data_IF_883437392108
#
_entry.id   IF_883437392108
#
_cell.length_a   1.000
_cell.length_b   1.000
_cell.length_c   1.000
_cell.angle_alpha   90.00
_cell.angle_beta   90.00
_cell.angle_gamma   90.00
#
_symmetry.space_group_name_H-M   'P 1'
#
loop_
_entity.id
_entity.type
_entity.pdbx_description
1 polymer ?
#
# COMPACT_ATOMS: atom_id res chain seq x y z
N UNK A 1 4.86 -23.07 -11.27
CA UNK A 1 4.36 -22.27 -10.09
C UNK A 1 4.12 -20.69 -10.07
N UNK A 2 3.03 -20.05 -9.91
CA UNK A 2 2.75 -18.81 -9.83
C UNK A 2 3.34 -18.02 -9.09
N UNK A 3 3.57 -17.18 -8.28
CA UNK A 3 4.16 -15.81 -7.70
C UNK A 3 3.35 -14.73 -7.89
N UNK A 4 2.46 -14.31 -6.25
CA UNK A 4 1.72 -12.93 -6.59
C UNK A 4 2.24 -12.28 -5.15
N UNK A 5 2.54 -10.50 -4.94
CA UNK A 5 3.31 -10.39 -3.85
C UNK A 5 1.80 -9.56 -3.51
N UNK A 6 1.72 -10.03 -2.39
CA UNK A 6 0.64 -8.72 -1.32
C UNK A 6 1.32 -8.00 -0.28
N UNK A 7 1.34 -6.53 -0.10
CA UNK A 7 1.89 -5.56 0.70
C UNK A 7 1.24 -4.06 0.50
N UNK A 8 1.67 -3.70 1.93
CA UNK A 8 0.51 -2.76 2.45
C UNK A 8 1.72 -1.61 3.13
N UNK A 9 1.29 -0.82 3.42
CA UNK A 9 2.57 0.34 4.24
C UNK A 9 1.31 1.35 4.86
N UNK A 10 1.98 2.45 5.61
CA UNK A 10 1.39 3.05 6.77
C UNK A 10 2.00 4.53 5.81
N UNK A 11 2.39 4.71 4.18
CA UNK A 11 2.69 5.93 4.03
C UNK A 11 2.19 6.13 2.16
N UNK A 12 2.00 7.16 1.89
CA UNK A 12 0.39 7.85 0.92
C UNK A 12 1.54 7.15 -0.40
N UNK A 13 3.19 7.27 -0.51
CA UNK A 13 3.70 6.99 -1.93
C UNK A 13 3.56 5.88 -2.04
N UNK A 14 3.59 5.18 -4.04
CA UNK A 14 3.57 4.67 -4.80
C UNK A 14 4.48 3.66 -4.77
N UNK A 15 5.66 4.65 -4.86
CA UNK A 15 6.98 4.14 -5.20
C UNK A 15 8.12 3.86 -4.18
N UNK A 16 8.08 3.56 -3.02
CA UNK A 16 8.08 3.13 -1.67
C UNK A 16 7.63 1.08 -2.16
N UNK A 17 7.32 0.75 -3.05
CA UNK A 17 6.95 -0.45 -3.17
C UNK A 17 7.84 -0.76 -4.51
N UNK A 18 8.67 -0.35 -5.06
CA UNK A 18 9.44 -0.27 -6.00
C UNK A 18 10.37 -1.39 -5.82
N UNK A 19 11.27 -0.73 -4.95
CA UNK A 19 12.18 -1.90 -4.73
C UNK A 19 12.02 -3.42 -4.53
N UNK A 20 10.98 -3.64 -3.68
CA UNK A 20 10.15 -4.78 -2.69
C UNK A 20 9.93 -5.45 -4.31
N UNK A 21 9.09 -4.96 -5.12
CA UNK A 21 8.59 -5.66 -6.49
C UNK A 21 9.61 -6.23 -7.22
N UNK A 22 11.07 -4.99 -7.92
CA UNK A 22 12.06 -5.59 -8.05
C UNK A 22 12.49 -6.76 -7.45
N UNK A 23 13.05 -6.59 -6.44
CA UNK A 23 13.23 -8.02 -5.52
C UNK A 23 12.54 -9.10 -5.94
N UNK A 24 10.98 -9.41 -5.48
CA UNK A 24 10.10 -10.44 -5.55
C UNK A 24 10.22 -10.74 -7.41
N UNK A 25 10.48 -9.81 -8.09
CA UNK A 25 10.71 -10.10 -9.90
C UNK A 25 12.09 -10.94 -9.84
N UNK A 26 12.71 -10.86 -9.29
CA UNK A 26 13.97 -11.13 -9.63
C UNK A 26 14.04 -12.41 -8.98
N UNK A 27 13.68 -12.57 -7.41
CA UNK A 27 13.25 -14.16 -6.67
C UNK A 27 12.62 -14.86 -7.36
N UNK A 28 11.86 -14.62 -8.20
CA UNK A 28 10.57 -15.32 -8.73
C UNK A 28 11.12 -16.02 -10.25
N UNK A 29 12.20 -15.38 -11.02
CA UNK A 29 13.12 -15.77 -11.79
C UNK A 29 14.09 -16.72 -11.09
N UNK A 30 14.70 -16.93 -9.90
CA UNK A 30 15.59 -17.70 -9.26
C UNK A 30 15.03 -19.00 -8.85
N UNK A 31 13.77 -18.90 -8.71
CA UNK A 31 13.00 -20.09 -8.01
C UNK A 31 12.08 -20.60 -9.16
N UNK A 32 12.12 -20.28 -10.51
CA UNK A 32 11.87 -20.90 -11.39
C UNK A 32 10.25 -20.57 -11.55
N UNK A 33 9.48 -19.75 -11.00
CA UNK A 33 8.02 -18.87 -10.39
C UNK A 33 7.62 -18.05 -11.89
N UNK A 34 6.59 -18.04 -12.28
CA UNK A 34 6.15 -16.99 -12.73
C UNK A 34 5.44 -15.91 -11.86
N UNK A 35 5.96 -14.84 -12.04
CA UNK A 35 5.91 -13.76 -11.45
C UNK A 35 4.11 -13.09 -12.23
N UNK A 36 3.05 -13.22 -11.37
CA UNK A 36 1.83 -12.64 -12.06
C UNK A 36 1.21 -11.20 -11.37
N UNK A 37 1.78 -10.04 -10.61
CA UNK A 37 1.71 -9.23 -10.02
C UNK A 37 2.20 -8.81 -8.81
N UNK A 38 1.65 -7.69 -8.13
CA UNK A 38 1.75 -7.36 -6.87
C UNK A 38 0.12 -6.46 -6.24
N UNK A 39 -0.39 -6.84 -5.63
CA UNK A 39 -1.37 -6.21 -5.06
C UNK A 39 -0.40 -5.20 -4.27
N UNK A 40 -0.81 -4.02 -4.04
CA UNK A 40 -0.34 -3.09 -2.96
C UNK A 40 -1.15 -2.04 -2.55
N UNK A 41 -1.22 -2.27 -1.39
CA UNK A 41 -2.06 -0.38 -0.45
C UNK A 41 -1.01 0.62 -0.07
N UNK A 42 -0.96 1.53 -0.04
CA UNK A 42 -0.03 2.50 0.30
C UNK A 42 -1.43 3.42 1.85
N UNK A 43 -1.01 3.64 2.84
CA UNK A 43 -1.54 4.27 3.57
C UNK A 43 -2.69 3.30 4.80
N UNK A 44 -2.54 1.98 4.26
CA UNK A 44 -3.04 1.23 5.20
C UNK A 44 -3.85 1.52 6.56
N UNK A 45 -2.77 2.07 7.26
CA UNK A 45 -3.46 2.18 8.34
C UNK A 45 -4.29 3.58 8.61
N UNK A 46 -4.92 4.34 7.74
CA UNK A 46 -5.78 5.08 7.32
C UNK A 46 -7.44 4.05 6.55
N UNK A 47 -7.43 3.12 6.62
CA UNK A 47 -7.90 2.41 5.88
C UNK A 47 -9.68 2.39 7.17
N UNK A 48 -9.03 2.25 8.76
CA UNK A 48 -10.09 2.35 9.56
C UNK A 48 -10.72 3.29 9.92
N UNK A 49 -9.65 4.45 10.00
CA UNK A 49 -9.65 5.97 9.89
C UNK A 49 -10.71 6.65 9.36
N UNK A 50 -10.79 6.60 7.95
CA UNK A 50 -11.37 7.01 6.94
C UNK A 50 -12.95 5.95 6.65
N UNK A 51 -12.82 4.68 7.32
CA UNK A 51 -14.15 4.11 7.05
C UNK A 51 -14.86 4.99 7.85
N UNK A 52 -14.28 5.49 8.97
CA UNK A 52 -16.02 6.30 9.98
C UNK A 52 -16.60 7.64 9.23
N UNK A 53 -15.99 8.19 8.23
CA UNK A 53 -15.95 8.90 7.40
C UNK A 53 -16.59 8.85 6.05
N UNK A 54 -16.19 8.33 5.56
CA UNK A 54 -15.98 7.26 3.88
C UNK A 54 -16.45 6.07 3.60
N UNK A 55 -17.15 5.64 4.12
CA UNK A 55 -17.10 4.06 4.70
C UNK A 55 -17.36 3.37 3.20
N UNK A 56 -18.09 3.95 2.29
CA UNK A 56 -18.52 3.72 0.70
C UNK A 56 -17.17 3.59 -0.06
N UNK A 57 -15.95 4.65 0.19
CA UNK A 57 -14.78 4.70 0.06
C UNK A 57 -13.78 3.80 -0.10
N UNK A 58 -14.15 3.35 1.52
CA UNK A 58 -13.12 1.95 2.04
C UNK A 58 -13.13 0.38 1.22
N UNK A 59 -15.12 0.48 1.49
CA UNK A 59 -15.45 -0.45 0.77
C UNK A 59 -15.43 -1.01 -0.59
N UNK A 60 -15.14 0.19 -1.71
CA UNK A 60 -14.93 0.19 -2.79
C UNK A 60 -13.30 -0.68 -3.56
N UNK A 61 -12.46 0.39 -2.18
CA UNK A 61 -11.12 -0.32 -2.34
C UNK A 61 -11.09 -1.78 -1.37
N UNK A 62 -11.64 -1.98 -0.78
CA UNK A 62 -11.96 -3.45 -0.21
C UNK A 62 -12.44 -4.61 -1.48
N UNK A 63 -13.58 -4.38 -2.24
CA UNK A 63 -13.81 -4.95 -3.58
C UNK A 63 -13.26 -4.73 -4.08
N UNK A 64 -12.43 -3.91 -4.61
CA UNK A 64 -11.04 -3.90 -5.67
C UNK A 64 -10.16 -4.99 -4.70
N UNK A 65 -9.79 -5.31 -4.21
CA UNK A 65 -8.82 -6.09 -3.60
C UNK A 65 -9.27 -7.69 -3.50
N UNK A 66 -10.92 -7.92 -3.14
CA UNK A 66 -11.60 -8.62 -3.32
C UNK A 66 -11.63 -9.31 -4.54
N UNK A 67 -11.85 -8.32 -5.29
CA UNK A 67 -11.72 -8.69 -7.51
C UNK A 67 -10.28 -9.12 -7.66
N UNK A 68 -9.27 -8.83 -6.85
CA UNK A 68 -8.06 -8.77 -7.39
C UNK A 68 -7.20 -10.21 -6.82
N UNK A 69 -8.14 -11.11 -6.15
CA UNK A 69 -7.63 -12.25 -5.89
C UNK A 69 -8.80 -13.56 -6.28
N UNK A 70 -10.08 -12.92 -6.79
CA UNK A 70 -10.71 -13.63 -7.87
C UNK A 70 -10.12 -13.59 -9.17
N UNK A 71 -9.89 -12.80 -10.06
CA UNK A 71 -8.58 -12.06 -11.19
C UNK A 71 -7.60 -13.09 -11.22
N UNK A 72 -6.68 -13.85 -10.38
CA UNK A 72 -5.36 -14.12 -9.84
C UNK A 72 -6.05 -15.85 -9.76
N UNK A 73 -7.40 -16.69 -9.20
CA UNK A 73 -7.88 -17.69 -9.32
C UNK A 73 -8.17 -17.95 -10.48
N UNK A 74 -9.00 -17.22 -11.38
CA UNK A 74 -9.82 -17.43 -12.36
C UNK A 74 -9.23 -16.94 -13.76
N UNK A 75 -8.51 -16.05 -13.77
CA UNK A 75 -7.76 -15.24 -15.00
C UNK A 75 -6.18 -15.64 -14.67
N UNK A 76 -5.62 -16.42 -13.97
CA UNK A 76 -4.41 -16.09 -13.36
C UNK A 76 -3.67 -14.44 -13.74
N UNK A 77 -4.03 -13.39 -13.77
CA UNK A 77 -3.70 -12.29 -13.23
C UNK A 77 -4.27 -11.31 -12.61
N UNK A 78 -3.79 -10.21 -12.17
CA UNK A 78 -5.14 -9.01 -12.14
C UNK A 78 -4.86 -7.88 -13.09
N UNK A 79 -6.07 -7.70 -13.29
CA UNK A 79 -6.05 -5.92 -14.02
C UNK A 79 -5.47 -4.98 -13.69
N UNK A 80 -5.19 -4.16 -14.23
CA UNK A 80 -4.87 -2.61 -14.18
C UNK A 80 -5.37 -1.93 -13.34
N UNK A 81 -6.97 -1.98 -14.04
CA UNK A 81 -7.87 -0.92 -13.28
C UNK A 81 -8.40 -1.88 -11.57
N UNK A 82 -8.41 -3.21 -11.14
CA UNK A 82 -8.78 -3.73 -10.07
C UNK A 82 -6.89 -3.24 -9.20
N UNK A 83 -6.07 -3.35 -9.68
CA UNK A 83 -5.36 -2.83 -9.20
C UNK A 83 -4.99 -0.98 -8.42
N UNK A 84 -5.54 -0.16 -9.65
CA UNK A 84 -5.34 0.93 -9.51
C UNK A 84 -6.64 1.33 -8.37
N UNK A 85 -7.70 0.29 -8.29
CA UNK A 85 -8.65 0.66 -7.77
C UNK A 85 -8.38 0.55 -6.69
N UNK A 86 -7.56 -0.62 -6.14
CA UNK A 86 -7.04 -1.02 -4.80
C UNK A 86 -6.34 -0.37 -4.02
N UNK A 87 -5.53 0.93 -5.00
CA UNK A 87 -4.52 1.56 -4.72
C UNK A 87 -5.11 3.08 -4.40
N UNK A 88 -6.61 2.92 -4.76
CA UNK A 88 -7.25 4.60 -4.68
C UNK A 88 -6.52 5.12 -3.48
N UNK A 89 -6.23 6.77 -3.82
CA UNK A 89 -6.05 7.45 -2.81
C UNK A 89 -7.20 7.86 -1.63
N UNK A 90 -6.83 7.68 -0.55
CA UNK A 90 -7.76 8.05 0.69
C UNK A 90 -8.03 9.13 0.98
N UNK A 91 -6.80 10.15 1.20
CA UNK A 91 -7.01 11.43 1.79
C UNK A 91 -6.01 12.12 0.54
N UNK A 92 -6.15 13.54 0.57
CA UNK A 92 -5.14 14.33 -0.23
C UNK A 92 -3.26 13.80 0.20
N UNK A 93 -1.99 13.73 -0.19
CA UNK A 93 -1.22 13.37 0.19
C UNK A 93 -0.73 14.50 1.37
N UNK A 94 -1.23 15.97 0.75
CA UNK A 94 -0.66 17.19 1.63
C UNK A 94 -1.13 17.17 2.84
N UNK A 95 -2.74 16.46 3.08
CA UNK A 95 -3.56 15.97 3.70
C UNK A 95 -2.98 15.61 5.23
N UNK A 96 -2.38 14.26 4.46
CA UNK A 96 -1.50 12.95 5.18
C UNK A 96 -0.11 13.59 5.63
N UNK A 97 0.62 14.22 5.20
CA UNK A 97 1.17 15.37 5.78
C UNK A 97 1.44 16.20 6.61
N UNK A 98 0.40 16.55 6.82
CA UNK A 98 -0.04 18.03 7.84
C UNK A 98 -0.22 16.89 8.85
N UNK A 99 -1.24 15.56 9.06
CA UNK A 99 -1.43 15.19 10.22
C UNK A 99 -0.28 14.47 10.59
N UNK A 100 0.67 13.69 10.13
CA UNK A 100 1.89 12.95 10.17
C UNK A 100 2.90 14.35 11.27
N UNK A 101 3.02 15.50 10.32
CA UNK A 101 3.77 16.02 11.02
C UNK A 101 3.27 16.77 12.62
N UNK A 102 1.58 16.72 12.76
CA UNK A 102 1.62 16.97 13.82
C UNK A 102 1.82 16.21 14.80
N UNK A 103 2.01 14.83 14.35
CA UNK A 103 2.88 13.46 15.59
C UNK A 103 4.10 13.71 15.45
N UNK A 104 4.88 13.40 14.72
CA UNK A 104 6.32 13.63 13.92
C UNK A 104 7.13 15.03 15.09
N UNK A 105 6.61 15.88 14.91
CA UNK A 105 6.92 17.45 15.29
C UNK A 105 7.47 16.92 16.40
N UNK A 106 6.45 16.67 17.41
CA UNK A 106 7.36 16.77 19.39
C UNK A 106 8.13 15.86 19.50
N UNK A 107 8.20 14.52 18.79
CA UNK A 107 9.23 13.75 18.55
C UNK A 107 10.44 13.93 18.47
N UNK A 108 10.46 14.72 17.27
CA UNK A 108 11.68 15.39 16.61
C UNK A 108 12.28 16.40 17.57
N UNK A 109 11.42 16.95 18.53
CA UNK A 109 12.17 18.06 19.83
C UNK A 109 12.41 17.69 20.44
N UNK A 110 12.23 16.46 20.93
CA UNK A 110 13.00 15.60 21.94
C UNK A 110 13.73 14.71 21.42
N UNK A 111 13.83 14.45 20.85
CA UNK A 111 15.12 14.10 20.16
C UNK A 111 16.07 15.30 20.07
N UNK A 112 16.28 16.37 19.25
CA UNK A 112 16.88 17.12 19.88
C UNK A 112 17.52 17.71 20.88
N UNK A 113 16.66 17.94 21.77
CA UNK A 113 16.57 18.09 23.29
C UNK A 113 17.90 17.27 24.25
N UNK A 114 17.68 15.74 23.63
CA UNK A 114 18.41 14.56 24.19
C UNK A 114 19.87 14.95 23.32
N UNK A 115 20.06 15.09 22.30
CA UNK A 115 21.60 15.49 21.59
C UNK A 115 22.17 16.38 22.19
N UNK A 116 21.56 17.62 22.38
CA UNK A 116 22.03 18.64 23.20
C UNK A 116 22.38 18.95 24.73
N UNK A 117 22.30 17.74 25.47
CA UNK A 117 22.26 16.98 26.72
C UNK A 117 23.25 16.63 27.21
#
# INVERSE_FOLDING_TARGET
QKMVVVSTCGLTEMDNFDPMITHFKAAAKNLYMEYIGALVRPAGVLLDIVAQSQPEKVESIYNAIKRAGYEVVAEGRMSPQTLEAAALELIPQEAYMNQLNTVIQPLLELIEKQEKA
#
